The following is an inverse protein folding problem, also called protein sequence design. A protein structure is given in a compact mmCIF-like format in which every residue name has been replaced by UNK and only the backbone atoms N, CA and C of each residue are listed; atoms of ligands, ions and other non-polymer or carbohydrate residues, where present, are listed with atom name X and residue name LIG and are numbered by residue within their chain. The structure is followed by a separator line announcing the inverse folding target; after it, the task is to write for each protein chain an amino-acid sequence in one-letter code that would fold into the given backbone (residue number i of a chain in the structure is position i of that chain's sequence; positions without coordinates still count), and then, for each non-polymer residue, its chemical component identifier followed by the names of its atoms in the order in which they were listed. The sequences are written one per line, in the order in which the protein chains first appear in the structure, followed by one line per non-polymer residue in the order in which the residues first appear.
data_IF_064819287903
#
_entry.id   IF_064819287903
#
_cell.length_a   1.000
_cell.length_b   1.000
_cell.length_c   1.000
_cell.angle_alpha   90.00
_cell.angle_beta   90.00
_cell.angle_gamma   90.00
#
_symmetry.space_group_name_H-M   'P 1'
#
loop_
_entity.id
_entity.type
_entity.pdbx_description
1 polymer ?
#
# COMPACT_ATOMS: atom_id res chain seq x y z
N UNK A 1 19.26 5.52 -17.45
CA UNK A 1 18.43 6.51 -18.01
C UNK A 1 17.40 5.92 -19.00
N UNK A 2 16.26 6.80 -18.16
CA UNK A 2 14.78 6.33 -18.90
C UNK A 2 14.50 7.23 -20.08
N UNK A 3 13.95 6.57 -21.49
CA UNK A 3 13.82 7.41 -22.68
C UNK A 3 13.12 8.56 -22.55
N UNK A 4 13.41 9.74 -23.29
CA UNK A 4 12.52 10.54 -23.14
C UNK A 4 11.19 10.63 -23.56
N UNK A 5 11.08 9.70 -24.77
CA UNK A 5 10.03 9.43 -25.19
C UNK A 5 8.47 9.11 -24.66
N UNK A 6 8.80 8.24 -23.49
CA UNK A 6 8.34 7.78 -22.28
C UNK A 6 6.81 8.86 -21.40
N UNK A 7 7.52 10.14 -21.63
CA UNK A 7 7.22 11.06 -20.27
C UNK A 7 6.10 11.90 -20.85
N UNK A 8 5.24 11.76 -21.97
CA UNK A 8 4.58 12.87 -22.61
C UNK A 8 3.08 12.58 -22.74
N UNK A 9 2.56 11.25 -22.37
CA UNK A 9 1.30 11.05 -22.21
C UNK A 9 0.73 9.90 -21.22
N UNK A 10 1.62 9.59 -20.25
CA UNK A 10 1.36 8.92 -19.11
C UNK A 10 0.13 9.86 -18.19
N UNK A 11 -1.14 9.13 -18.33
CA UNK A 11 -1.84 9.84 -17.24
C UNK A 11 -2.32 8.32 -16.73
N UNK A 12 -2.37 8.96 -15.35
CA UNK A 12 -2.44 7.70 -14.23
C UNK A 12 -3.59 7.78 -13.59
N UNK A 13 -4.31 7.09 -13.11
CA UNK A 13 -5.56 7.04 -12.15
C UNK A 13 -5.19 6.17 -10.71
N UNK A 14 -4.87 6.74 -9.82
CA UNK A 14 -4.91 5.96 -8.55
C UNK A 14 -6.02 6.58 -7.44
N UNK A 15 -6.23 4.77 -7.21
CA UNK A 15 -7.72 4.84 -6.10
C UNK A 15 -6.91 5.00 -4.94
N UNK A 16 -7.98 5.74 -4.12
CA UNK A 16 -7.60 6.07 -2.95
C UNK A 16 -8.87 5.89 -2.04
N UNK A 17 -8.59 4.57 -1.04
CA UNK A 17 -10.03 4.13 -0.44
C UNK A 17 -9.73 5.21 0.88
N UNK A 18 -10.40 5.83 1.36
CA UNK A 18 -10.52 6.27 2.36
C UNK A 18 -12.32 6.14 3.57
N UNK A 19 -12.39 5.10 4.18
CA UNK A 19 -13.55 5.02 5.26
C UNK A 19 -13.18 4.56 6.72
N UNK A 20 -12.63 4.41 7.67
CA UNK A 20 -12.99 4.34 8.76
C UNK A 20 -13.05 5.71 9.56
N UNK A 21 -13.65 6.00 10.55
CA UNK A 21 -13.78 7.20 11.38
C UNK A 21 -12.79 7.49 12.05
N UNK A 22 -11.82 6.21 12.26
CA UNK A 22 -10.16 7.00 13.32
C UNK A 22 -9.38 6.85 12.09
N UNK A 23 -9.13 8.27 13.11
CA UNK A 23 -7.34 8.63 12.31
C UNK A 23 -6.33 7.51 11.47
N UNK A 24 -6.37 6.89 12.00
CA UNK A 24 -4.86 5.70 12.21
C UNK A 24 -4.79 4.68 11.54
N UNK A 25 -5.60 4.00 10.84
CA UNK A 25 -5.35 3.03 9.57
C UNK A 25 -4.88 3.75 8.40
N UNK A 26 -3.86 4.00 7.34
CA UNK A 26 -3.74 4.46 6.57
C UNK A 26 -2.17 4.35 5.64
N UNK A 27 -2.72 3.45 4.46
CA UNK A 27 -1.49 2.41 3.81
C UNK A 27 -0.18 3.29 3.15
N UNK A 28 1.37 3.32 3.69
CA UNK A 28 1.85 3.94 3.40
C UNK A 28 3.06 3.95 2.20
N UNK A 29 2.88 2.76 1.53
CA UNK A 29 2.76 2.54 -0.41
C UNK A 29 2.02 3.44 -1.19
N UNK A 30 1.25 3.34 -0.97
CA UNK A 30 0.35 4.03 -1.85
C UNK A 30 0.48 5.80 -1.90
N UNK A 31 1.24 6.34 -0.74
CA UNK A 31 1.63 7.83 -0.50
C UNK A 31 3.09 7.82 -1.36
N UNK A 32 4.16 6.98 -1.21
CA UNK A 32 5.40 6.80 -1.66
C UNK A 32 5.42 6.44 -3.23
N UNK A 33 4.11 5.74 -3.87
CA UNK A 33 3.94 5.52 -4.99
C UNK A 33 3.61 7.04 -6.29
N UNK A 34 2.41 7.75 -5.00
CA UNK A 34 1.93 9.20 -5.82
C UNK A 34 3.51 10.04 -5.93
N UNK A 35 4.31 10.25 -4.82
CA UNK A 35 5.33 11.03 -4.60
C UNK A 35 6.67 10.61 -5.88
N UNK A 36 6.99 9.30 -6.04
CA UNK A 36 7.22 9.12 -7.26
C UNK A 36 7.31 9.38 -8.40
N UNK A 37 5.31 9.26 -8.57
CA UNK A 37 5.00 9.23 -10.06
C UNK A 37 5.39 10.80 -10.68
N UNK A 38 4.86 11.53 -9.44
CA UNK A 38 5.32 13.29 -9.60
C UNK A 38 6.36 13.35 -9.67
N UNK A 39 7.15 13.36 -9.26
CA UNK A 39 9.01 13.43 -9.23
C UNK A 39 8.88 13.30 -10.93
N UNK A 40 8.67 12.27 -11.43
CA UNK A 40 9.03 11.52 -13.02
C UNK A 40 8.03 12.33 -13.79
N UNK A 41 7.69 13.46 -13.64
CA UNK A 41 6.83 14.21 -14.48
C UNK A 41 5.93 14.27 -14.88
N UNK A 42 5.19 13.11 -14.61
CA UNK A 42 3.91 12.21 -15.09
C UNK A 42 2.87 13.16 -14.36
N UNK A 43 1.57 13.32 -15.51
CA UNK A 43 0.12 13.89 -15.15
C UNK A 43 -0.31 13.04 -13.89
N UNK A 44 -1.14 12.67 -12.66
CA UNK A 44 -1.40 12.12 -11.62
C UNK A 44 -2.48 12.22 -11.92
N UNK A 45 -3.39 11.73 -11.57
CA UNK A 45 -4.94 11.47 -11.49
C UNK A 45 -5.30 10.91 -10.00
N UNK A 46 -6.04 11.22 -9.02
CA UNK A 46 -6.32 10.49 -8.05
C UNK A 46 -7.50 10.76 -7.51
N UNK A 47 -8.17 9.46 -7.63
CA UNK A 47 -9.54 9.47 -6.80
C UNK A 47 -9.31 9.19 -5.37
N UNK A 48 -10.03 10.16 -4.60
CA UNK A 48 -10.57 10.79 -3.42
C UNK A 48 -11.55 10.50 -2.87
N UNK A 49 -11.55 9.60 -1.71
CA UNK A 49 -13.30 9.43 -0.80
C UNK A 49 -13.45 10.76 -0.40
N UNK A 50 -14.89 11.16 -0.55
CA UNK A 50 -15.23 12.17 0.48
C UNK A 50 -15.14 12.25 1.42
N UNK A 51 -14.80 13.31 2.27
CA UNK A 51 -14.80 12.90 3.51
C UNK A 51 -15.29 14.60 4.44
N UNK A 52 -16.11 14.64 5.35
CA UNK A 52 -16.64 15.68 6.18
C UNK A 52 -15.62 16.20 6.72
N UNK A 53 -14.13 15.71 6.93
CA UNK A 53 -12.90 16.47 7.17
C UNK A 53 -11.43 16.29 6.57
N UNK A 54 -10.82 17.37 6.26
CA UNK A 54 -9.25 16.96 6.08
C UNK A 54 -8.92 15.24 5.25
N UNK A 55 -8.86 14.85 4.66
CA UNK A 55 -7.97 13.83 4.32
C UNK A 55 -6.72 13.39 3.39
N UNK A 56 -6.57 14.85 3.17
CA UNK A 56 -5.40 14.69 2.25
C UNK A 56 -4.01 15.12 2.21
N UNK A 57 -4.08 15.36 3.98
CA UNK A 57 -2.53 15.69 4.31
C UNK A 57 -1.75 14.93 4.35
N UNK A 58 -1.40 13.87 3.25
CA UNK A 58 -0.14 12.74 3.43
C UNK A 58 -0.23 13.39 1.88
N UNK A 59 -0.68 13.81 0.57
CA UNK A 59 -0.27 14.53 -0.33
C UNK A 59 -0.46 15.85 -0.65
N UNK A 60 -0.95 16.37 0.78
CA UNK A 60 -0.77 18.05 0.47
C UNK A 60 0.48 18.50 0.04
N UNK A 61 1.27 17.87 0.74
CA UNK A 61 2.89 18.87 0.00
C UNK A 61 3.29 18.67 -1.58
N UNK A 62 1.83 18.00 -2.15
CA UNK A 62 2.12 17.63 -4.13
C UNK A 62 1.42 18.63 -4.66
N UNK A 63 0.64 19.34 -3.85
CA UNK A 63 -0.27 20.52 -4.27
C UNK A 63 0.79 21.74 -4.99
N UNK A 64 0.12 22.44 -5.84
CA UNK A 64 1.12 23.79 -6.09
C UNK A 64 1.17 24.78 -5.18
N UNK A 65 -0.05 25.03 -4.37
CA UNK A 65 0.06 25.82 -3.29
C UNK A 65 -0.97 24.88 -2.18
N UNK A 66 -0.88 24.01 -1.32
CA UNK A 66 -1.11 23.74 -0.02
C UNK A 66 -2.22 24.38 0.81
N UNK A 67 -2.22 25.71 1.05
CA UNK A 67 -2.60 26.59 1.23
C UNK A 67 -4.23 26.60 0.59
N UNK A 68 -4.30 27.25 -0.39
CA UNK A 68 -5.80 27.56 -1.34
C UNK A 68 -5.66 25.90 -2.11
N UNK A 69 -5.14 25.49 -1.94
CA UNK A 69 -5.69 23.36 -2.27
C UNK A 69 -5.37 23.27 -3.65
N UNK A 70 -4.64 24.23 -4.46
CA UNK A 70 -4.53 24.47 -5.81
C UNK A 70 -3.31 23.06 -6.20
N UNK A 71 -4.62 22.79 -7.31
CA UNK A 71 -3.87 21.69 -8.10
C UNK A 71 -2.83 21.64 -8.95
N UNK A 72 -1.77 20.61 -8.68
CA UNK A 72 0.03 21.21 -10.03
C UNK A 72 -0.47 20.32 -10.61
N UNK A 73 0.95 19.21 -10.72
CA UNK A 73 0.51 18.30 -12.07
C UNK A 73 -0.39 17.02 -11.57
N UNK A 74 -0.70 17.16 -10.35
CA UNK A 74 -1.93 16.41 -9.64
C UNK A 74 -3.18 16.88 -9.61
N UNK A 75 -3.94 15.86 -10.05
CA UNK A 75 -5.71 16.35 -9.99
C UNK A 75 -6.44 15.32 -9.54
N UNK A 76 -7.15 15.92 -8.68
CA UNK A 76 -8.11 14.87 -7.48
C UNK A 76 -9.56 14.44 -8.13
N UNK A 77 -10.18 13.34 -8.14
CA UNK A 77 -11.48 13.14 -8.72
C UNK A 77 -12.20 12.59 -7.12
N UNK A 78 -13.05 13.20 -6.73
CA UNK A 78 -14.12 12.54 -5.67
C UNK A 78 -14.80 10.86 -7.14
N UNK A 79 -14.33 9.84 -5.76
CA UNK A 79 -14.62 8.80 -5.84
C UNK A 79 -14.33 7.72 -4.97
N UNK A 80 -15.00 6.51 -5.54
CA UNK A 80 -15.23 5.08 -4.59
C UNK A 80 -14.87 4.14 -5.00
N UNK A 81 -14.28 2.91 -5.11
CA UNK A 81 -14.35 1.48 -5.62
C UNK A 81 -15.75 0.76 -5.34
N UNK A 82 -16.52 1.49 -4.69
CA UNK A 82 -18.00 0.75 -4.34
C UNK A 82 -18.51 1.44 -5.62
N UNK A 83 -18.24 2.55 -5.98
CA UNK A 83 -19.40 3.40 -7.27
C UNK A 83 -18.81 2.94 -8.71
N UNK A 84 -19.39 2.39 -9.58
CA UNK A 84 -18.66 1.74 -10.92
C UNK A 84 -19.01 3.05 -11.62
N UNK A 85 -20.49 3.93 -11.73
CA UNK A 85 -20.38 4.77 -12.25
C UNK A 85 -19.32 5.86 -12.27
N UNK A 86 -18.93 6.11 -10.93
CA UNK A 86 -17.95 6.92 -10.77
C UNK A 86 -16.85 6.97 -11.19
N UNK A 87 -16.81 5.01 -11.24
CA UNK A 87 -15.21 4.75 -11.93
C UNK A 87 -14.96 5.19 -13.46
N UNK A 88 -15.94 4.37 -13.64
CA UNK A 88 -16.70 4.78 -15.56
C UNK A 88 -16.14 6.52 -16.13
N UNK A 89 -17.06 7.05 -15.17
CA UNK A 89 -16.35 8.27 -15.61
C UNK A 89 -15.45 8.74 -15.43
N UNK A 90 -14.59 8.52 -14.51
CA UNK A 90 -13.18 9.06 -13.95
C UNK A 90 -12.54 8.73 -15.45
N UNK A 91 -12.40 7.22 -15.34
CA UNK A 91 -11.37 6.16 -16.74
C UNK A 91 -11.82 7.00 -17.62
N UNK A 92 -13.31 7.62 -18.38
CA UNK A 92 -13.20 7.60 -19.37
C UNK A 92 -12.94 8.89 -19.56
N UNK A 93 -13.16 10.14 -18.63
CA UNK A 93 -12.21 11.65 -18.81
C UNK A 93 -10.88 11.72 -18.78
N UNK A 94 -10.56 10.65 -17.80
CA UNK A 94 -9.11 10.51 -17.82
C UNK A 94 -8.19 9.83 -18.96
N UNK A 95 -8.82 9.49 -19.70
CA UNK A 95 -8.16 7.92 -20.48
C UNK A 95 -6.69 7.33 -20.15
N UNK A 96 -6.86 7.13 -18.96
CA UNK A 96 -5.57 6.61 -18.98
C UNK A 96 -4.56 5.62 -19.30
N UNK A 97 -3.28 5.90 -19.62
CA UNK A 97 -2.39 5.01 -19.95
C UNK A 97 -2.21 3.70 -18.74
N UNK A 98 -1.53 4.13 -17.39
CA UNK A 98 -1.61 3.28 -16.07
C UNK A 98 -2.66 3.48 -15.53
N UNK A 99 -2.90 2.30 -14.65
CA UNK A 99 -4.16 2.86 -13.59
C UNK A 99 -3.44 1.69 -12.56
N UNK A 100 -3.20 2.21 -11.45
CA UNK A 100 -2.61 1.86 -9.91
C UNK A 100 -3.70 1.47 -8.83
N UNK A 101 -4.46 0.23 -9.04
CA UNK A 101 -4.70 -0.04 -7.44
C UNK A 101 -4.63 -0.30 -6.52
N UNK A 102 -4.37 0.91 -6.20
CA UNK A 102 -3.70 0.42 -4.19
C UNK A 102 -5.02 0.97 -3.38
N UNK A 103 -5.90 1.34 -3.52
CA UNK A 103 -7.31 1.43 -2.99
C UNK A 103 -7.61 0.26 -2.28
N UNK A 104 -8.06 0.21 -0.92
CA UNK A 104 -8.07 -1.01 0.09
C UNK A 104 -8.31 -0.29 1.53
N UNK A 105 -9.60 -1.68 1.82
CA UNK A 105 -9.42 -1.97 3.45
C UNK A 105 -8.53 -2.71 4.20
N UNK A 106 -7.52 -1.79 3.90
CA UNK A 106 -5.95 -2.47 4.25
C UNK A 106 -5.80 -3.11 5.66
N UNK A 107 -6.96 -3.24 6.31
CA UNK A 107 -5.85 -3.54 7.67
C UNK A 107 -6.78 -4.94 8.34
N UNK A 108 -6.24 -6.21 8.41
CA UNK A 108 -6.18 -7.30 8.42
C UNK A 108 -7.34 -7.58 9.84
N UNK A 109 -7.05 -7.18 11.03
CA UNK A 109 -8.01 -7.33 11.75
C UNK A 109 -9.08 -6.44 11.95
N UNK A 110 -9.38 -5.55 11.34
CA UNK A 110 -10.32 -4.81 10.88
C UNK A 110 -11.60 -5.65 10.02
N UNK A 111 -10.79 -6.57 9.03
CA UNK A 111 -11.88 -7.43 7.87
C UNK A 111 -12.19 -8.42 8.82
N UNK A 112 -12.27 -8.96 9.61
CA UNK A 112 -13.48 -9.59 10.52
C UNK A 112 -14.10 -8.85 11.33
N UNK A 113 -14.43 -7.79 11.49
CA UNK A 113 -15.30 -7.02 11.96
C UNK A 113 -16.11 -6.47 10.51
N UNK A 114 -15.63 -5.64 9.61
CA UNK A 114 -16.19 -5.30 9.00
C UNK A 114 -16.11 -6.52 7.30
N UNK A 115 -16.16 -7.36 7.26
CA UNK A 115 -15.93 -8.73 6.01
C UNK A 115 -16.30 -8.16 4.63
N UNK A 116 -17.43 -7.93 4.88
CA UNK A 116 -18.43 -7.53 3.81
C UNK A 116 -17.84 -6.50 3.03
N UNK A 117 -17.61 -5.50 3.57
CA UNK A 117 -17.47 -4.42 3.14
C UNK A 117 -15.81 -4.25 2.83
N UNK A 118 -15.16 -4.93 3.06
CA UNK A 118 -13.70 -5.21 2.79
C UNK A 118 -13.88 -6.43 1.46
N UNK A 119 -14.78 -7.34 1.33
CA UNK A 119 -14.90 -8.01 0.22
C UNK A 119 -15.28 -7.08 -0.96
N UNK A 120 -15.88 -5.97 -0.83
CA UNK A 120 -17.26 -5.38 -1.55
C UNK A 120 -15.68 -4.46 -2.51
N UNK A 121 -15.03 -3.45 -1.25
CA UNK A 121 -13.79 -2.60 -1.75
C UNK A 121 -12.63 -3.93 -2.23
N UNK A 122 -12.00 -4.20 -1.58
CA UNK A 122 -10.77 -4.97 -2.04
C UNK A 122 -10.85 -6.24 -3.15
N UNK A 123 -11.80 -7.01 -3.35
CA UNK A 123 -12.37 -8.13 -4.47
C UNK A 123 -12.60 -7.14 -5.19
N UNK A 124 -14.52 -6.83 -5.03
CA UNK A 124 -15.45 -6.45 -6.44
C UNK A 124 -15.01 -4.74 -6.77
N UNK A 125 -14.31 -3.83 -6.07
CA UNK A 125 -13.75 -2.78 -6.09
C UNK A 125 -12.45 -2.81 -7.67
N UNK A 126 -11.92 -4.04 -7.79
CA UNK A 126 -10.87 -4.62 -8.35
C UNK A 126 -11.72 -4.65 -9.91
N UNK A 127 -12.57 -5.65 -9.50
CA UNK A 127 -13.75 -6.01 -10.76
C UNK A 127 -13.78 -5.00 -11.45
N UNK A 128 -14.50 -4.03 -10.79
CA UNK A 128 -15.04 -2.56 -11.13
C UNK A 128 -14.03 -1.85 -12.11
N UNK A 129 -12.70 -1.71 -11.64
CA UNK A 129 -11.90 -0.94 -12.37
C UNK A 129 -11.57 -1.73 -13.78
N UNK A 130 -11.19 -2.97 -13.90
CA UNK A 130 -11.39 -3.86 -15.01
C UNK A 130 -12.39 -3.57 -15.84
N UNK A 131 -13.29 -3.68 -15.41
CA UNK A 131 -14.53 -3.91 -15.96
C UNK A 131 -14.88 -2.27 -16.45
N UNK A 132 -14.55 -0.98 -16.08
CA UNK A 132 -14.59 0.22 -16.71
C UNK A 132 -13.81 0.57 -17.31
N UNK A 133 -12.18 -0.37 -17.55
CA UNK A 133 -11.60 0.07 -18.29
C UNK A 133 -11.99 -0.71 -20.03
N UNK A 134 -12.31 -2.28 -19.56
CA UNK A 134 -12.97 -2.33 -20.59
C UNK A 134 -14.29 -1.71 -21.58
N UNK A 135 -15.40 -1.46 -20.41
CA UNK A 135 -16.23 -0.46 -20.57
C UNK A 135 -16.13 0.73 -22.21
N UNK A 136 -14.79 1.65 -21.49
CA UNK A 136 -14.56 2.64 -21.80
C UNK A 136 -13.29 2.15 -23.23
N UNK A 137 -13.33 1.01 -23.95
CA UNK A 137 -12.81 0.33 -24.89
C UNK A 137 -11.15 0.62 -24.83
N UNK A 138 -10.21 0.91 -23.31
CA UNK A 138 -8.86 1.02 -23.24
C UNK A 138 -8.42 0.18 -22.89
N UNK A 139 -8.95 -1.33 -23.20
CA UNK A 139 -8.20 -2.64 -23.02
C UNK A 139 -7.28 -2.97 -23.81
N UNK A 140 -6.76 -2.55 -25.06
CA UNK A 140 -5.63 -2.55 -25.67
C UNK A 140 -4.14 -1.60 -25.44
N UNK A 141 -4.86 -0.33 -24.59
CA UNK A 141 -4.33 1.46 -24.33
C UNK A 141 -3.40 1.00 -22.64
N UNK A 142 -4.34 0.75 -21.63
CA UNK A 142 -4.12 0.86 -20.66
C UNK A 142 -3.34 -0.20 -20.22
N UNK A 143 -2.65 -0.09 -18.66
CA UNK A 143 -1.68 -0.91 -18.00
C UNK A 143 -2.03 -1.19 -16.40
N UNK A 144 -2.59 -2.14 -15.97
CA UNK A 144 -3.43 -2.57 -15.16
C UNK A 144 -1.88 -2.93 -13.95
N UNK A 145 -1.99 -2.18 -12.85
CA UNK A 145 -1.56 -2.89 -11.59
C UNK A 145 -2.38 -3.15 -10.53
N UNK A 146 -2.40 -4.28 -9.87
CA UNK A 146 -2.72 -5.08 -8.67
C UNK A 146 -2.02 -4.77 -7.51
N UNK A 147 -2.39 -4.41 -6.51
CA UNK A 147 -1.44 -4.23 -5.12
C UNK A 147 -2.19 -5.60 -4.46
N UNK A 148 -1.56 -6.72 -5.06
CA UNK A 148 -1.57 -7.82 -4.04
C UNK A 148 -0.99 -8.06 -3.13
N UNK A 149 -0.37 -8.87 -2.34
CA UNK A 149 -0.13 -9.18 -0.60
C UNK A 149 0.05 -10.59 -0.49
N UNK A 150 1.59 -10.27 0.27
CA UNK A 150 2.02 -11.88 1.00
C UNK A 150 1.05 -12.84 1.85
N UNK A 151 -0.44 -11.76 2.25
CA UNK A 151 -1.17 -12.15 3.34
C UNK A 151 -2.33 -13.29 2.55
N UNK A 152 -1.72 -13.46 1.02
CA UNK A 152 -2.05 -15.00 0.06
C UNK A 152 -1.73 -15.69 0.60
N UNK A 153 -0.26 -16.40 1.43
CA UNK A 153 -0.12 -17.11 1.89
C UNK A 153 -0.19 -17.81 3.23
N UNK A 154 -1.24 -16.85 4.33
CA UNK A 154 -1.38 -16.78 5.29
C UNK A 154 -1.08 -17.73 6.39
N UNK A 155 -1.31 -19.13 5.89
CA UNK A 155 -0.80 -20.41 6.67
C UNK A 155 0.30 -20.68 5.15
N UNK A 156 1.22 -21.01 5.71
CA UNK A 156 2.72 -20.93 4.42
C UNK A 156 2.94 -22.29 4.15
N UNK A 157 2.96 -22.43 2.81
CA UNK A 157 2.93 -24.04 2.24
C UNK A 157 4.14 -24.06 1.91
N UNK A 158 5.25 -23.31 1.46
CA UNK A 158 6.56 -23.53 1.09
C UNK A 158 7.19 -22.56 1.82
N UNK A 159 8.62 -22.11 2.29
CA UNK A 159 9.54 -21.39 2.34
C UNK A 159 10.98 -21.33 1.91
N UNK A 160 11.69 -19.99 1.31
CA UNK A 160 10.52 -18.91 0.84
C UNK A 160 9.74 -18.97 0.08
N UNK A 161 9.01 -18.36 0.04
CA UNK A 161 7.45 -18.19 -0.76
C UNK A 161 8.03 -17.30 -2.32
N UNK A 162 7.64 -17.57 -3.10
CA UNK A 162 7.56 -18.02 -4.83
C UNK A 162 6.06 -17.34 -5.25
N UNK A 163 6.33 -16.87 -6.79
CA UNK A 163 5.04 -16.77 -7.53
C UNK A 163 4.45 -18.31 -7.47
N UNK A 164 5.24 -19.26 -7.36
CA UNK A 164 4.32 -20.76 -7.82
C UNK A 164 3.50 -21.21 -6.39
N UNK A 165 4.05 -20.45 -5.46
CA UNK A 165 3.44 -21.02 -3.94
C UNK A 165 2.48 -21.20 -3.76
N UNK A 166 1.75 -22.09 -3.18
CA UNK A 166 0.15 -22.42 -3.12
C UNK A 166 -0.32 -21.07 -2.26
N UNK A 167 -1.42 -20.44 -2.25
CA UNK A 167 -1.98 -19.62 -1.64
C UNK A 167 -2.96 -20.19 -0.39
N UNK A 168 -3.05 -19.29 0.59
CA UNK A 168 -3.91 -19.97 1.86
C UNK A 168 -3.89 -18.79 2.70
N UNK A 169 -5.13 -18.02 2.15
CA UNK A 169 -5.44 -16.80 3.09
C UNK A 169 -6.03 -17.03 4.74
N UNK A 170 -5.85 -16.31 5.33
CA UNK A 170 -6.33 -16.46 6.83
C UNK A 170 -7.60 -15.48 7.42
N UNK A 171 -7.86 -14.64 6.46
CA UNK A 171 -8.79 -13.43 6.77
C UNK A 171 -9.83 -12.84 5.60
N UNK A 172 -10.48 -12.25 6.10
CA UNK A 172 -11.75 -11.66 4.84
C UNK A 172 -10.78 -11.14 4.25
N UNK A 173 -9.66 -10.08 4.54
CA UNK A 173 -8.79 -9.53 3.69
C UNK A 173 -7.82 -9.93 2.63
N UNK A 174 -7.48 -10.97 3.14
CA UNK A 174 -6.79 -12.37 2.48
C UNK A 174 -7.41 -12.94 1.25
N UNK A 175 -9.05 -13.39 1.49
CA UNK A 175 -9.89 -14.06 0.91
C UNK A 175 -10.11 -12.90 -0.59
N UNK A 176 -10.66 -11.52 0.37
CA UNK A 176 -10.87 -10.71 -0.71
C UNK A 176 -9.57 -10.35 -1.74
N UNK A 177 -8.43 -10.34 -1.41
CA UNK A 177 -7.25 -9.91 -2.16
C UNK A 177 -6.58 -11.22 -3.09
N UNK A 178 -7.27 -12.45 -2.61
CA UNK A 178 -7.00 -13.79 -3.57
C UNK A 178 -8.14 -13.50 -4.53
N UNK A 179 -9.20 -13.02 -4.71
CA UNK A 179 -10.57 -12.58 -5.80
C UNK A 179 -9.84 -11.57 -6.44
N UNK A 180 -9.08 -10.33 -5.74
CA UNK A 180 -8.83 -9.62 -6.84
C UNK A 180 -7.20 -10.12 -7.55
N UNK A 181 -6.74 -10.92 -7.34
CA UNK A 181 -5.38 -11.73 -7.61
C UNK A 181 -5.78 -12.49 -9.05
N UNK A 182 -6.88 -13.17 -8.69
CA UNK A 182 -7.40 -14.14 -10.16
C UNK A 182 -8.16 -13.55 -10.95
N UNK A 183 -9.58 -12.07 -10.87
CA UNK A 183 -9.93 -11.46 -11.66
C UNK A 183 -9.05 -10.83 -12.52
N UNK A 184 -7.93 -10.40 -12.02
CA UNK A 184 -6.92 -9.80 -12.63
C UNK A 184 -6.02 -10.45 -13.38
N UNK A 185 -5.67 -11.70 -13.23
CA UNK A 185 -5.14 -13.17 -14.41
C UNK A 185 -6.14 -13.33 -15.33
N UNK A 186 -7.51 -13.11 -15.03
CA UNK A 186 -8.62 -14.13 -15.74
C UNK A 186 -8.63 -13.07 -16.92
N UNK A 187 -8.65 -11.32 -16.53
CA UNK A 187 -8.46 -10.08 -17.71
C UNK A 187 -7.19 -10.20 -18.28
N UNK A 188 -5.94 -10.42 -18.43
CA UNK A 188 -5.26 -10.69 -18.90
C UNK A 188 -4.97 -11.72 -19.28
N UNK A 189 -5.68 -12.76 -19.68
CA UNK A 189 -5.97 -13.95 -20.32
C UNK A 189 -7.19 -14.01 -20.77
N UNK A 190 -8.24 -13.50 -20.95
CA UNK A 190 -9.10 -13.51 -21.38
C UNK A 190 -9.29 -12.37 -22.41
N UNK A 191 -8.90 -11.27 -22.24
CA UNK A 191 -9.09 -9.95 -22.36
C UNK A 191 -7.74 -9.11 -23.69
N UNK A 192 -6.48 -10.02 -23.13
CA UNK A 192 -4.98 -9.41 -23.32
C UNK A 192 -5.04 -8.27 -22.64
N UNK A 193 -5.36 -8.36 -21.92
CA UNK A 193 -5.03 -6.57 -20.82
C UNK A 193 -3.78 -6.43 -20.38
N UNK A 194 -2.97 -6.20 -20.32
CA UNK A 194 -1.92 -5.50 -19.94
C UNK A 194 -2.42 -5.71 -18.25
N UNK A 195 -2.04 -6.51 -17.75
CA UNK A 195 -2.27 -6.41 -16.50
C UNK A 195 -1.04 -7.54 -15.08
N UNK A 196 -0.88 -6.55 -14.20
CA UNK A 196 0.27 -7.32 -13.74
C UNK A 196 -0.24 -7.11 -11.74
N UNK A 197 -0.28 -8.41 -11.34
CA UNK A 197 0.04 -8.25 -9.55
C UNK A 197 1.05 -8.06 -8.94
N UNK A 198 1.56 -7.34 -8.20
CA UNK A 198 2.38 -7.08 -7.57
C UNK A 198 1.84 -8.04 -6.30
N UNK A 199 3.19 -8.97 -5.80
CA UNK A 199 2.62 -9.74 -4.63
C UNK A 199 4.10 -9.22 -3.85
N UNK A 200 3.59 -7.75 -2.88
CA UNK A 200 3.84 -7.68 -2.02
C UNK A 200 4.10 -7.79 -0.19
N UNK A 201 5.53 -8.40 -0.12
CA UNK A 201 5.49 -8.41 1.49
C UNK A 201 5.58 -7.19 2.31
N UNK A 202 5.38 -6.85 3.82
CA UNK A 202 5.22 -6.25 4.83
C UNK A 202 5.94 -4.86 4.41
N UNK A 203 6.02 -3.48 4.39
CA UNK A 203 6.82 -2.97 3.75
C UNK A 203 6.16 -1.20 4.74
N UNK A 204 7.37 -0.98 5.24
CA UNK A 204 6.96 0.33 6.47
C UNK A 204 7.52 1.32 6.24
N UNK A 205 7.95 2.78 6.81
CA UNK A 205 8.18 3.76 6.44
C UNK A 205 7.06 5.10 7.81
N UNK A 206 8.16 6.21 7.92
CA UNK A 206 7.55 6.97 8.91
C UNK A 206 6.00 7.80 8.52
N UNK A 207 5.63 7.16 7.24
CA UNK A 207 4.29 7.44 6.78
C UNK A 207 2.99 6.42 7.05
N UNK A 208 3.61 5.49 7.38
CA UNK A 208 2.87 3.92 7.63
C UNK A 208 1.91 4.73 8.94
N UNK A 209 -0.01 3.92 8.72
CA UNK A 209 -0.27 3.97 9.81
C UNK A 209 -0.27 3.67 11.02
N UNK A 210 -0.81 4.62 12.22
CA UNK A 210 -0.69 4.01 13.55
C UNK A 210 -0.84 3.10 13.88
N UNK A 211 -2.03 1.81 13.37
CA UNK A 211 -2.72 1.03 13.65
C UNK A 211 -1.76 -0.31 13.55
N UNK A 212 -0.18 -0.41 12.74
CA UNK A 212 0.03 -1.29 12.35
C UNK A 212 1.43 -1.43 13.39
N UNK A 213 1.90 -3.04 13.32
CA UNK A 213 2.58 -2.80 14.65
C UNK A 213 3.86 -2.38 14.93
N UNK A 214 4.62 -2.05 13.71
CA UNK A 214 5.54 -0.99 13.53
C UNK A 214 5.42 0.36 13.85
N UNK A 215 4.26 0.77 13.21
CA UNK A 215 4.46 2.05 13.80
C UNK A 215 3.72 2.80 15.16
N UNK A 216 3.00 1.66 15.75
CA UNK A 216 2.50 1.35 17.09
C UNK A 216 3.62 1.42 18.04
N UNK A 217 4.83 0.51 17.68
CA UNK A 217 6.16 0.08 18.87
C UNK A 217 6.55 1.73 18.35
N UNK A 218 7.14 2.23 17.21
CA UNK A 218 8.05 3.42 17.11
C UNK A 218 7.27 4.59 17.94
N UNK A 219 6.16 4.97 17.55
CA UNK A 219 5.37 5.98 18.23
C UNK A 219 5.47 5.84 20.42
N UNK A 220 5.18 4.18 20.65
CA UNK A 220 4.84 4.40 21.68
C UNK A 220 6.06 3.92 22.91
N UNK A 221 7.35 3.83 21.89
CA UNK A 221 8.51 3.64 22.47
C UNK A 221 9.37 5.65 22.68
N UNK A 222 9.24 6.38 21.19
CA UNK A 222 8.86 7.62 21.25
C UNK A 222 7.95 8.64 22.38
N UNK A 223 7.15 7.94 22.45
CA UNK A 223 5.99 8.58 23.90
C UNK A 223 6.60 8.49 25.23
N UNK A 224 6.75 7.29 25.01
CA UNK A 224 7.33 7.05 26.76
C UNK A 224 8.82 7.32 27.01
N UNK A 225 9.76 7.75 26.16
CA UNK A 225 11.17 8.26 26.23
C UNK A 225 10.77 9.65 26.96
N UNK A 226 10.01 10.62 25.86
CA UNK A 226 9.24 11.93 26.47
C UNK A 226 8.22 12.33 27.96
N UNK A 227 8.05 10.92 28.39
CA UNK A 227 7.46 11.06 29.59
C UNK A 227 5.80 11.26 29.43
N UNK A 228 5.58 11.13 28.13
CA UNK A 228 4.22 11.09 28.05
C UNK A 228 2.79 10.04 27.73
N UNK A 229 3.71 8.35 27.75
CA UNK A 229 3.00 7.57 28.03
C UNK A 229 3.97 6.60 28.93
N UNK A 230 3.35 5.55 29.88
CA UNK A 230 4.26 4.81 30.82
C UNK A 230 4.66 3.70 30.28
N UNK A 231 3.53 2.91 29.34
CA UNK A 231 3.61 1.43 29.13
C UNK A 231 2.50 1.21 27.61
N UNK A 232 2.67 0.63 27.07
CA UNK A 232 1.70 0.30 25.69
C UNK A 232 1.53 -1.10 25.16
N UNK A 233 0.61 -1.96 25.26
CA UNK A 233 0.23 -3.34 24.94
C UNK A 233 0.41 -3.24 23.56
N UNK A 234 1.21 -5.04 23.49
CA UNK A 234 1.25 -5.63 21.97
C UNK A 234 0.37 -6.81 22.08
N UNK A 235 0.07 -7.34 20.68
CA UNK A 235 -0.63 -9.14 20.64
C UNK A 235 0.49 -9.93 20.55
N UNK A 236 0.42 -10.82 19.43
CA UNK A 236 1.59 -11.93 19.44
C UNK A 236 2.78 -11.64 19.25
N UNK A 237 3.68 -11.63 19.96
CA UNK A 237 4.86 -11.46 20.04
C UNK A 237 6.10 -12.25 19.10
N UNK A 238 5.60 -13.39 18.83
CA UNK A 238 5.68 -14.38 18.36
C UNK A 238 5.95 -14.89 16.96
N UNK A 239 5.33 -13.36 16.59
CA UNK A 239 4.67 -13.22 15.10
C UNK A 239 6.05 -12.62 14.17
N UNK A 240 6.24 -13.75 13.34
CA UNK A 240 7.31 -13.40 12.18
C UNK A 240 6.81 -13.07 11.17
N UNK A 241 7.62 -11.67 10.72
CA UNK A 241 6.96 -10.70 9.56
C UNK A 241 8.21 -10.87 8.74
N UNK A 242 8.60 -10.76 7.50
CA UNK A 242 9.45 -9.67 6.36
C UNK A 242 8.77 -8.29 6.15
N UNK A 243 10.19 -7.64 6.84
CA UNK A 243 9.86 -6.03 6.85
C UNK A 243 10.88 -5.53 5.51
N UNK A 244 10.27 -4.56 4.56
CA UNK A 244 11.03 -3.78 3.58
C UNK A 244 10.99 -2.49 3.69
N UNK A 245 11.36 -1.53 2.78
CA UNK A 245 11.46 -0.37 3.01
C UNK A 245 10.33 0.10 2.06
N UNK A 246 9.24 1.04 2.24
CA UNK A 246 8.03 1.45 1.13
C UNK A 246 8.90 2.27 -0.10
N UNK A 247 9.57 3.17 0.18
CA UNK A 247 10.55 3.37 -1.12
C UNK A 247 10.55 2.32 -1.62
N UNK A 248 11.71 0.96 -1.42
CA UNK A 248 11.89 0.62 -2.65
C UNK A 248 11.07 -0.80 -2.93
N UNK A 249 9.89 -0.44 -2.43
CA UNK A 249 9.07 -1.40 -3.17
C UNK A 249 8.43 -0.63 -4.38
N UNK A 250 8.19 0.33 -3.90
CA UNK A 250 7.99 1.74 -4.95
C UNK A 250 8.71 1.52 -6.39
N UNK A 251 9.81 1.93 -6.09
CA UNK A 251 10.61 2.07 -7.05
C UNK A 251 11.10 0.31 -8.31
N UNK A 252 10.28 -0.65 -7.41
CA UNK A 252 10.38 -2.25 -7.84
C UNK A 252 9.13 -2.48 -8.29
N UNK A 253 7.83 -1.63 -8.03
CA UNK A 253 6.85 -1.99 -8.09
C UNK A 253 6.41 -1.16 -9.76
N UNK A 254 7.20 -0.14 -9.88
CA UNK A 254 7.37 0.51 -11.12
C UNK A 254 7.78 0.19 -11.90
N UNK A 255 9.23 -0.12 -12.09
CA UNK A 255 9.82 -1.10 -12.68
C UNK A 255 9.48 -2.37 -13.14
N UNK A 256 9.25 -2.97 -12.65
CA UNK A 256 7.96 -3.99 -13.34
C UNK A 256 6.86 -3.76 -14.14
N UNK A 257 6.33 -2.77 -14.11
CA UNK A 257 5.10 -2.01 -15.00
C UNK A 257 6.39 -1.74 -16.43
N UNK A 258 6.98 -0.94 -16.10
CA UNK A 258 7.84 -0.59 -17.17
C UNK A 258 8.80 -1.69 -18.49
N UNK A 259 9.30 -2.51 -17.15
CA UNK A 259 9.88 -4.43 -17.51
C UNK A 259 9.21 -4.69 -18.72
N UNK A 260 7.76 -5.12 -17.87
CA UNK A 260 7.21 -6.40 -18.30
C UNK A 260 6.35 -5.31 -19.66
N UNK A 261 6.21 -3.95 -19.74
CA UNK A 261 5.62 -3.08 -21.02
C UNK A 261 7.07 -3.44 -21.95
N UNK A 262 7.98 -3.21 -21.70
CA UNK A 262 9.48 -3.30 -22.32
C UNK A 262 9.25 -4.65 -23.32
N UNK A 263 9.21 -5.66 -22.61
CA UNK A 263 9.02 -6.90 -22.97
C UNK A 263 7.48 -7.30 -23.54
N UNK A 264 6.85 -6.59 -23.07
CA UNK A 264 5.44 -7.36 -23.56
C UNK A 264 4.81 -8.48 -22.87
N UNK A 265 5.55 -8.89 -21.84
CA UNK A 265 4.80 -10.23 -21.14
C UNK A 265 4.57 -9.28 -20.06
N UNK A 266 2.98 -9.43 -20.11
CA UNK A 266 2.39 -8.82 -18.38
C UNK A 266 2.55 -10.35 -17.26
N UNK A 267 3.04 -10.27 -16.61
CA UNK A 267 3.28 -11.57 -15.38
C UNK A 267 2.97 -10.90 -13.95
N UNK A 268 2.29 -12.09 -13.12
CA UNK A 268 2.82 -12.19 -11.70
C UNK A 268 4.47 -12.17 -10.93
N UNK A 269 4.48 -10.66 -10.40
CA UNK A 269 6.15 -10.75 -9.50
C UNK A 269 5.78 -10.79 -8.27
N UNK A 270 6.57 -11.43 -6.95
CA UNK A 270 6.45 -11.09 -6.03
C UNK A 270 7.81 -10.31 -5.50
N UNK A 271 7.58 -9.41 -4.54
CA UNK A 271 9.11 -8.80 -3.97
C UNK A 271 8.94 -8.78 -2.37
N UNK A 272 9.95 -9.52 -2.28
CA UNK A 272 10.52 -10.02 -0.57
C UNK A 272 11.70 -9.14 0.01
N UNK A 273 12.12 -8.72 0.66
CA UNK A 273 13.13 -7.60 0.74
C UNK A 273 14.36 -8.72 1.44
N UNK A 274 13.56 -9.93 2.39
CA UNK A 274 14.89 -10.72 3.58
C UNK A 274 14.72 -11.98 2.65
N UNK A 275 14.15 -12.38 1.18
CA UNK A 275 14.35 -13.65 0.61
C UNK A 275 13.93 -14.90 1.66
N UNK A 276 12.76 -14.95 2.50
CA UNK A 276 12.97 -15.49 3.66
C UNK A 276 13.31 -15.55 4.62
N UNK A 277 14.45 -14.34 5.32
CA UNK A 277 14.50 -14.22 6.82
C UNK A 277 13.08 -13.36 7.34
N UNK A 278 12.57 -14.07 8.40
CA UNK A 278 11.69 -13.38 9.17
C UNK A 278 12.07 -12.82 10.21
N UNK A 279 11.50 -11.46 10.91
CA UNK A 279 12.00 -10.69 12.02
C UNK A 279 10.73 -11.30 13.20
N UNK A 280 11.30 -11.47 14.39
CA UNK A 280 10.06 -11.44 15.24
C UNK A 280 9.71 -10.27 15.55
N UNK A 281 8.43 -9.77 15.88
CA UNK A 281 7.65 -8.38 16.82
C UNK A 281 8.13 -8.21 17.99
N UNK A 282 9.25 -9.08 18.86
CA UNK A 282 9.58 -8.78 19.97
C UNK A 282 11.46 -8.56 19.78
N UNK A 283 11.70 -8.53 18.71
CA UNK A 283 12.97 -8.41 18.53
C UNK A 283 13.15 -6.57 17.82
N UNK A 284 12.31 -6.67 17.07
CA UNK A 284 11.56 -5.23 16.15
C UNK A 284 11.50 -4.42 17.36
N UNK A 285 11.02 -4.71 18.67
CA UNK A 285 10.56 -4.04 19.65
C UNK A 285 11.99 -4.01 20.57
N UNK A 286 13.21 -4.56 20.37
CA UNK A 286 14.09 -4.61 21.46
C UNK A 286 14.92 -3.86 20.45
N UNK A 287 14.80 -3.47 19.31
CA UNK A 287 15.84 -2.60 18.12
C UNK A 287 15.32 -1.15 18.61
N UNK A 288 13.88 -1.11 18.40
CA UNK A 288 13.41 0.04 18.70
C UNK A 288 14.02 0.53 20.12
N UNK A 289 14.05 -0.01 21.26
CA UNK A 289 14.51 0.61 22.45
C UNK A 289 16.25 0.56 22.83
N UNK A 290 16.43 -0.23 22.03
CA UNK A 290 18.14 -0.16 21.83
C UNK A 290 18.21 1.24 20.68
N UNK A 291 18.08 1.32 20.26
CA UNK A 291 18.45 2.63 18.80
C UNK A 291 17.88 3.93 19.68
N UNK A 292 16.89 3.90 20.39
CA UNK A 292 16.63 5.11 21.41
C UNK A 292 17.34 5.16 22.44
N UNK A 293 17.69 4.29 23.31
CA UNK A 293 18.99 4.13 24.30
C UNK A 293 19.92 4.34 23.38
N UNK A 294 20.38 3.89 22.30
CA UNK A 294 21.73 4.77 21.75
C UNK A 294 21.69 6.29 21.01
N UNK A 295 20.25 6.85 21.00
CA UNK A 295 20.03 8.41 20.96
C UNK A 295 20.22 8.86 22.32
N UNK A 296 19.86 8.37 23.36
CA UNK A 296 19.80 8.81 24.95
C UNK A 296 21.96 8.51 24.63
N UNK A 297 22.54 7.59 24.50
CA UNK A 297 23.97 7.46 24.79
C UNK A 297 24.78 9.02 23.91
N UNK A 298 24.25 9.70 23.28
CA UNK A 298 24.31 10.73 22.65
C UNK A 298 23.96 12.00 23.70
N UNK A 299 22.72 11.61 24.51
CA UNK A 299 22.43 12.75 25.11
C UNK A 299 22.18 12.53 26.61
N UNK A 300 23.35 11.66 27.10
CA UNK A 300 22.96 11.15 28.69
C UNK A 300 24.17 11.34 29.00
N UNK A 301 25.12 12.80 29.98
CA UNK A 301 24.24 12.71 31.26
C UNK A 301 22.86 12.28 31.58
N UNK A 302 23.16 10.86 31.76
CA UNK A 302 22.18 10.38 33.06
C UNK A 302 20.85 10.10 32.83
N UNK A 303 19.94 9.11 32.72
CA UNK A 303 19.18 8.06 33.21
C UNK A 303 19.59 6.56 33.29
N UNK A 304 19.98 6.16 34.49
CA UNK A 304 19.90 4.85 34.71
C UNK A 304 18.88 4.82 36.24
N UNK A 305 17.49 4.53 35.85
CA UNK A 305 16.84 3.64 37.05
C UNK A 305 15.59 3.18 36.06
N UNK A 306 15.44 2.19 35.76
CA UNK A 306 14.29 0.98 35.86
C UNK A 306 14.46 0.18 34.62
N UNK A 307 14.81 -0.71 35.43
CA UNK A 307 14.89 -2.69 34.93
C UNK A 307 15.23 -3.55 36.40
N UNK A 308 15.09 -2.70 37.52
CA UNK A 308 14.65 -3.84 38.70
C UNK A 308 13.24 -3.64 39.15
N UNK A 309 12.01 -4.57 38.73
CA UNK A 309 10.90 -4.80 39.33
C UNK A 309 9.99 -5.57 38.33
N UNK A 310 10.15 -7.26 37.85
CA UNK A 310 9.12 -7.99 37.39
C UNK A 310 10.03 -9.08 37.53
N UNK A 311 9.00 -9.57 39.15
CA UNK A 311 9.50 -11.01 39.31
C UNK A 311 8.20 -11.74 38.66
#
# INVERSE_FOLDING_TARGET
MLCPTYLSSVRLIYSYVSYIAHKHARCNYKITMVSFICYIQIYVHGIVRRSSSFNTGRIEHLYKDPQTHTEGNMKLHYGDLTDSTCLVKIINEVKPSEIYNLGAQSHVKVSFDLAEYTADVDGIGTLRLLDAIKTCGLTNSVRFYQASTSELYGKVQEIPQKETTPFYPRSPYGAAKLYAFWIVINFREAYNLFAVNGILFNHESPRRGANFVTRKISRSVAKIHLGQLDCFSLGNLDAKRDWGHARDYVEVGYGWVVQAAENRIPHTFIHSFLQGEYVFVDHLQQKYLICMQSLVNVCQEGVDRCWDTAY
#
